data_IF_112657131791
#
_entry.id   IF_112657131791
#
_cell.length_a   1.000
_cell.length_b   1.000
_cell.length_c   1.000
_cell.angle_alpha   90.00
_cell.angle_beta   90.00
_cell.angle_gamma   90.00
#
_symmetry.space_group_name_H-M   'P 1'
#
loop_
_entity.id
_entity.type
_entity.pdbx_description
1 polymer ?
#
# COMPACT_ATOMS: atom_id res chain seq x y z
N UNK A 1 -27.61 -42.40 1.98
CA UNK A 1 -27.27 -41.31 2.94
C UNK A 1 -25.62 -41.59 3.33
N UNK A 2 -25.23 -43.00 3.43
CA UNK A 2 -23.37 -42.79 3.26
C UNK A 2 -22.61 -42.24 2.24
N UNK A 3 -22.97 -42.59 0.86
CA UNK A 3 -22.67 -42.07 -0.44
C UNK A 3 -22.89 -40.53 -0.43
N UNK A 4 -24.05 -39.51 0.41
CA UNK A 4 -24.12 -38.32 0.07
C UNK A 4 -23.22 -37.54 1.31
N UNK A 5 -22.41 -37.71 2.27
CA UNK A 5 -21.64 -37.87 3.16
C UNK A 5 -20.44 -37.59 2.36
N UNK A 6 -19.91 -38.73 1.87
CA UNK A 6 -18.91 -39.18 1.17
C UNK A 6 -18.51 -38.19 -0.13
N UNK A 7 -19.54 -38.07 -0.70
CA UNK A 7 -19.45 -37.05 -1.97
C UNK A 7 -19.18 -35.59 -0.93
N UNK A 8 -19.55 -34.86 -0.56
CA UNK A 8 -19.81 -33.87 0.35
C UNK A 8 -18.10 -33.72 1.34
N UNK A 9 -17.52 -34.81 1.43
CA UNK A 9 -16.16 -34.78 1.98
C UNK A 9 -15.16 -34.24 0.66
N UNK A 10 -15.74 -35.57 -0.49
CA UNK A 10 -14.56 -35.04 -1.78
C UNK A 10 -14.97 -33.61 -2.18
N UNK A 11 -15.68 -32.79 -1.93
CA UNK A 11 -15.99 -31.72 -2.35
C UNK A 11 -15.28 -30.45 -1.17
N UNK A 12 -15.20 -30.64 -0.12
CA UNK A 12 -14.77 -30.02 0.62
C UNK A 12 -13.22 -30.37 0.48
N UNK A 13 -12.85 -31.55 0.70
CA UNK A 13 -11.36 -32.03 0.31
C UNK A 13 -10.52 -30.89 -0.84
N UNK A 14 -11.17 -31.01 -2.26
CA UNK A 14 -11.17 -30.72 -3.19
C UNK A 14 -10.95 -28.72 -2.54
N UNK A 15 -11.94 -28.02 -2.11
CA UNK A 15 -11.69 -26.90 -1.98
C UNK A 15 -10.29 -26.67 -1.28
N UNK A 16 -10.46 -27.02 -0.33
CA UNK A 16 -9.40 -26.65 1.03
C UNK A 16 -7.77 -27.52 0.45
N UNK A 17 -7.45 -27.89 -0.51
CA UNK A 17 -6.71 -28.00 -1.42
C UNK A 17 -6.55 -27.42 -2.58
N UNK A 18 -7.08 -26.96 -3.09
CA UNK A 18 -7.06 -25.32 -4.28
C UNK A 18 -6.82 -24.02 -3.00
N UNK A 19 -7.65 -23.65 -1.99
CA UNK A 19 -7.49 -22.72 -1.32
C UNK A 19 -5.96 -22.67 -0.77
N UNK A 20 -5.48 -24.20 -0.34
CA UNK A 20 -4.29 -24.20 0.35
C UNK A 20 -3.17 -23.98 -0.80
N UNK A 21 -3.01 -24.06 -1.95
CA UNK A 21 -2.52 -24.12 -3.25
C UNK A 21 -2.41 -22.81 -3.61
N UNK A 22 -3.63 -22.06 -3.59
CA UNK A 22 -3.29 -20.23 -4.20
C UNK A 22 -2.51 -19.88 -2.93
N UNK A 23 -2.96 -20.06 -1.68
CA UNK A 23 -2.37 -19.35 -0.47
C UNK A 23 -1.07 -19.78 -0.37
N UNK A 24 -0.65 -20.73 -0.88
CA UNK A 24 0.89 -20.88 -1.12
C UNK A 24 1.60 -20.44 -2.10
N UNK A 25 1.09 -19.57 -3.08
CA UNK A 25 1.52 -19.67 -4.11
C UNK A 25 1.55 -17.93 -3.73
N UNK A 26 0.58 -16.95 -3.42
CA UNK A 26 0.32 -16.07 -3.17
C UNK A 26 1.49 -15.85 -1.93
N UNK A 27 1.73 -16.57 -1.11
CA UNK A 27 2.63 -16.03 0.31
C UNK A 27 4.28 -16.13 -0.58
N UNK A 28 4.45 -16.80 -1.99
CA UNK A 28 5.77 -17.07 -2.26
C UNK A 28 5.92 -15.82 -3.11
N UNK A 29 4.93 -15.09 -3.77
CA UNK A 29 5.26 -14.17 -4.47
C UNK A 29 4.86 -13.00 -3.63
N UNK A 30 4.53 -12.54 -2.53
CA UNK A 30 4.56 -11.62 -1.96
C UNK A 30 5.67 -11.80 -0.64
N UNK A 31 6.57 -12.88 -0.44
CA UNK A 31 8.07 -12.96 -0.73
C UNK A 31 8.72 -12.15 -1.31
N UNK A 32 8.66 -12.60 -2.19
CA UNK A 32 9.41 -12.16 -3.60
C UNK A 32 9.28 -10.21 -3.75
N UNK A 33 7.93 -10.15 -3.75
CA UNK A 33 7.73 -8.84 -3.57
C UNK A 33 8.28 -8.27 -2.24
N UNK A 34 7.93 -8.91 -1.09
CA UNK A 34 8.94 -8.31 0.12
C UNK A 34 10.14 -7.74 0.06
N UNK A 35 11.07 -8.72 -0.50
CA UNK A 35 12.63 -8.61 -0.47
C UNK A 35 12.87 -7.58 -1.58
N UNK A 36 11.74 -7.58 -2.72
CA UNK A 36 12.35 -6.42 -3.66
C UNK A 36 12.02 -5.03 -3.16
N UNK A 37 10.61 -4.86 -2.45
CA UNK A 37 10.43 -3.59 -1.86
C UNK A 37 12.00 -3.47 -0.06
N UNK A 38 12.34 -4.16 0.18
CA UNK A 38 13.30 -4.38 1.03
C UNK A 38 14.87 -3.84 0.37
N UNK A 39 14.99 -4.36 -0.88
CA UNK A 39 16.44 -4.05 -1.20
C UNK A 39 16.10 -2.75 -1.10
N UNK A 40 14.82 -2.16 -1.91
CA UNK A 40 15.34 -0.43 -2.59
C UNK A 40 15.29 0.06 -1.37
N UNK A 41 14.36 -0.27 -0.01
CA UNK A 41 14.39 0.13 1.35
C UNK A 41 15.96 0.61 1.99
N UNK A 42 16.46 -0.40 1.86
CA UNK A 42 17.88 -0.47 2.21
C UNK A 42 18.59 1.00 1.33
N UNK A 43 18.44 1.01 -0.09
CA UNK A 43 18.90 1.84 -1.23
C UNK A 43 18.61 3.39 -0.49
N UNK A 44 17.82 3.46 0.13
CA UNK A 44 16.93 4.78 0.70
C UNK A 44 15.58 4.83 -0.70
N UNK A 45 15.28 3.64 -1.28
CA UNK A 45 14.88 3.84 -2.77
C UNK A 45 13.16 3.45 -1.96
N UNK A 46 12.73 5.04 -1.37
CA UNK A 46 11.57 4.78 -0.63
C UNK A 46 10.07 4.97 -1.49
N UNK A 47 10.10 5.26 -2.77
CA UNK A 47 9.16 5.40 -3.35
C UNK A 47 8.87 4.25 -4.26
N UNK A 48 10.20 3.11 -4.95
CA UNK A 48 9.76 1.77 -5.28
C UNK A 48 9.79 1.04 -4.31
N UNK A 49 9.76 1.41 -2.66
CA UNK A 49 9.99 0.74 -1.51
C UNK A 49 8.29 0.54 -1.54
N UNK A 50 8.04 1.37 -1.43
CA UNK A 50 6.32 1.77 -1.65
C UNK A 50 5.42 0.75 -2.59
N UNK A 51 5.86 1.58 -3.79
CA UNK A 51 4.81 0.99 -5.09
C UNK A 51 5.59 0.02 -6.08
N UNK A 52 6.73 -0.08 -5.83
CA UNK A 52 7.60 -1.15 -6.80
C UNK A 52 7.97 -0.34 -7.34
N UNK A 53 8.98 -1.19 -8.55
CA UNK A 53 9.46 -0.49 -9.33
C UNK A 53 8.87 -0.99 -10.92
N UNK A 54 9.19 0.11 -11.93
CA UNK A 54 8.90 -0.04 -13.07
C UNK A 54 9.41 -1.15 -13.76
N UNK A 55 9.17 -2.09 -14.59
CA UNK A 55 9.78 -3.30 -15.19
C UNK A 55 8.93 -3.22 -16.79
N UNK A 56 9.69 -3.52 -17.29
CA UNK A 56 8.91 -4.07 -18.86
C UNK A 56 9.05 -5.07 -19.09
N UNK A 57 8.08 -6.22 -19.12
CA UNK A 57 7.36 -7.01 -19.31
C UNK A 57 8.01 -7.85 -20.86
N UNK A 58 7.47 -8.98 -20.82
CA UNK A 58 8.06 -9.78 -21.94
C UNK A 58 7.03 -9.37 -23.22
N UNK A 59 6.09 -8.92 -23.11
CA UNK A 59 5.08 -8.23 -23.66
C UNK A 59 5.21 -6.54 -24.14
N UNK A 60 6.04 -6.16 -23.85
CA UNK A 60 6.32 -4.86 -24.08
C UNK A 60 5.84 -4.00 -22.65
N UNK A 61 5.09 -4.32 -22.31
CA UNK A 61 4.03 -3.46 -21.23
C UNK A 61 4.91 -3.22 -19.76
N UNK A 62 4.70 -1.70 -19.33
CA UNK A 62 5.41 -1.84 -18.29
C UNK A 62 4.51 -2.26 -16.78
N UNK A 63 5.08 -3.11 -15.75
CA UNK A 63 4.25 -3.30 -14.83
C UNK A 63 5.20 -3.03 -13.69
N UNK A 64 4.55 -2.87 -12.67
CA UNK A 64 5.29 -2.11 -11.16
C UNK A 64 5.02 -3.59 -10.82
N UNK A 65 6.45 -3.92 -10.18
CA UNK A 65 6.96 -5.11 -9.39
C UNK A 65 7.89 -4.75 -8.31
N UNK A 66 7.51 -5.79 -7.78
CA UNK A 66 7.71 -5.31 -5.76
C UNK A 66 7.09 -4.22 -5.46
N UNK A 67 7.22 -4.25 -3.94
CA UNK A 67 7.12 -3.04 -3.43
C UNK A 67 5.98 -3.23 -2.33
N UNK A 68 6.05 -3.03 -0.98
CA UNK A 68 5.48 -3.15 0.09
C UNK A 68 3.20 -3.15 -0.06
N UNK A 69 3.11 -2.26 -1.04
CA UNK A 69 2.11 -2.12 -1.18
C UNK A 69 1.35 -3.23 -2.30
N UNK A 70 2.08 -4.22 -2.87
CA UNK A 70 1.83 -5.46 -3.41
C UNK A 70 1.18 -6.80 -2.67
N UNK A 71 2.50 -6.61 -1.42
CA UNK A 71 2.31 -7.68 -0.17
C UNK A 71 0.89 -7.26 0.81
N UNK A 72 0.58 -6.12 0.81
CA UNK A 72 -0.61 -5.28 1.39
C UNK A 72 -1.88 -5.85 0.71
N UNK A 73 -1.80 -5.29 -0.36
CA UNK A 73 -3.21 -5.78 -0.94
C UNK A 73 -3.33 -6.49 -1.52
N UNK A 74 -2.31 -7.68 -1.97
CA UNK A 74 -2.74 -8.85 -1.89
C UNK A 74 -3.47 -9.87 -0.78
N UNK A 75 -2.74 -9.60 0.23
CA UNK A 75 -3.51 -9.90 1.74
C UNK A 75 -4.65 -9.34 2.52
N UNK A 76 -4.96 -8.32 2.33
CA UNK A 76 -5.87 -7.09 2.41
C UNK A 76 -7.23 -7.83 2.66
N UNK A 77 -7.10 -8.14 1.58
CA UNK A 77 -9.24 -9.16 1.17
C UNK A 77 -9.55 -10.31 2.62
N UNK A 78 -10.81 -10.39 2.55
CA UNK A 78 -10.97 -10.99 3.63
C UNK A 78 -11.08 -12.71 4.29
N UNK A 79 -10.62 -13.01 2.70
CA UNK A 79 -10.64 -14.30 2.62
C UNK A 79 -9.10 -15.14 2.75
N UNK A 80 -7.97 -13.76 2.98
CA UNK A 80 -7.26 -14.28 2.39
C UNK A 80 -6.38 -14.80 3.78
N UNK A 81 -7.19 -15.84 4.58
CA UNK A 81 -6.81 -15.98 5.80
C UNK A 81 -5.83 -17.48 6.07
N UNK A 82 -4.95 -17.89 6.85
CA UNK A 82 -4.21 -16.83 7.70
C UNK A 82 -3.55 -15.93 7.03
N UNK A 83 -3.55 -14.54 7.54
CA UNK A 83 -2.44 -13.89 6.85
C UNK A 83 -0.99 -13.65 7.50
N UNK A 84 -0.05 -14.19 6.63
CA UNK A 84 1.46 -14.54 7.40
C UNK A 84 1.98 -12.96 7.68
N UNK A 85 3.17 -13.32 8.35
CA UNK A 85 3.78 -12.54 9.75
C UNK A 85 4.61 -11.44 8.54
N UNK A 86 4.77 -11.21 7.42
CA UNK A 86 5.04 -10.52 6.29
C UNK A 86 3.86 -9.69 5.73
N UNK A 87 2.77 -9.49 6.13
CA UNK A 87 1.63 -8.85 5.72
C UNK A 87 1.51 -7.79 6.89
N UNK A 88 2.29 -8.09 8.09
CA UNK A 88 2.14 -6.99 9.06
C UNK A 88 3.26 -6.22 9.16
N UNK A 89 4.65 -6.87 8.32
CA UNK A 89 5.98 -6.61 8.43
C UNK A 89 5.97 -5.11 7.27
N UNK A 90 5.56 -5.63 6.00
CA UNK A 90 5.27 -4.56 5.09
C UNK A 90 4.17 -3.58 5.19
N UNK A 91 3.24 -3.62 5.87
CA UNK A 91 2.43 -2.27 6.57
C UNK A 91 3.41 -1.94 7.56
N UNK A 92 3.51 -1.93 8.62
CA UNK A 92 4.98 -1.35 9.15
C UNK A 92 5.70 -0.56 8.82
N UNK A 93 6.34 -1.23 7.74
CA UNK A 93 7.44 -0.82 6.78
C UNK A 93 7.04 -0.02 6.12
N UNK A 94 5.95 0.23 5.24
CA UNK A 94 5.35 0.87 4.58
C UNK A 94 5.16 2.03 5.52
N UNK A 95 4.77 2.29 6.64
CA UNK A 95 4.35 3.14 7.62
C UNK A 95 5.76 4.18 8.23
N UNK A 96 6.60 3.08 8.59
CA UNK A 96 7.49 3.84 8.87
C UNK A 96 8.03 4.94 7.57
N UNK A 97 7.90 4.13 6.63
CA UNK A 97 8.58 5.08 5.10
C UNK A 97 7.72 6.35 5.34
N UNK A 98 6.64 6.42 5.38
CA UNK A 98 5.56 7.34 5.36
C UNK A 98 5.84 8.44 6.53
N UNK A 99 6.24 8.51 7.56
CA UNK A 99 6.17 8.70 8.77
C UNK A 99 7.14 9.32 8.98
N UNK A 100 8.41 8.58 8.58
CA UNK A 100 9.64 8.37 9.27
C UNK A 100 10.88 8.94 8.21
N UNK A 101 10.60 8.67 7.19
CA UNK A 101 11.86 8.99 6.18
C UNK A 101 11.88 9.47 4.64
N UNK A 102 10.67 9.62 4.45
CA UNK A 102 9.91 10.91 3.61
C UNK A 102 10.79 11.90 3.43
N UNK A 103 11.11 12.76 2.73
CA UNK A 103 11.09 14.02 2.84
C UNK A 103 9.57 14.98 1.91
N UNK A 104 9.73 16.06 2.64
CA UNK A 104 8.10 16.59 1.59
C UNK A 104 8.67 16.34 0.28
N UNK A 105 9.62 16.82 -0.65
CA UNK A 105 10.14 16.88 -1.99
C UNK A 105 9.80 15.82 -2.33
N UNK A 106 9.90 14.21 -1.82
CA UNK A 106 10.09 12.74 -2.28
C UNK A 106 8.37 12.50 -2.38
N UNK A 107 7.99 13.05 -1.16
CA UNK A 107 6.04 12.88 -1.01
C UNK A 107 5.73 13.62 -2.29
N UNK A 108 5.93 14.71 -2.35
CA UNK A 108 5.17 15.50 -3.77
C UNK A 108 5.92 14.53 -4.96
N UNK A 109 7.00 14.50 -5.19
CA UNK A 109 7.26 13.66 -6.30
C UNK A 109 7.34 12.37 -6.54
N UNK A 110 6.33 11.73 -5.50
CA UNK A 110 5.70 10.40 -5.50
C UNK A 110 3.80 10.67 -6.16
N UNK A 111 3.55 12.01 -5.15
CA UNK A 111 2.26 12.27 -5.93
C UNK A 111 2.17 12.91 -7.21
N UNK A 112 3.07 13.23 -7.86
CA UNK A 112 3.15 13.79 -9.54
C UNK A 112 3.35 12.34 -10.23
N UNK A 113 4.11 11.66 -9.56
CA UNK A 113 4.11 10.70 -10.39
C UNK A 113 2.99 9.26 -10.76
N UNK A 114 2.18 9.41 -9.56
CA UNK A 114 1.63 8.12 -9.33
C UNK A 114 -0.20 8.61 -8.87
N UNK A 115 -0.61 9.66 -9.39
CA UNK A 115 -1.65 9.90 -8.97
C UNK A 115 -2.37 9.73 -9.58
N UNK A 116 -2.06 9.67 -10.99
CA UNK A 116 -3.25 9.05 -12.05
C UNK A 116 -2.87 7.31 -11.87
N UNK A 117 -2.36 6.79 -11.30
CA UNK A 117 -2.29 5.52 -11.00
C UNK A 117 -2.98 4.92 -9.71
N UNK A 118 -2.70 3.07 -10.00
CA UNK A 118 -3.66 3.28 -8.22
C UNK A 118 -2.42 3.07 -7.21
N UNK A 119 -2.71 3.87 -6.08
CA UNK A 119 -1.72 3.56 -4.95
C UNK A 119 -2.19 4.01 -3.81
N UNK A 120 -2.32 2.76 -2.81
CA UNK A 120 -2.56 2.84 -1.93
C UNK A 120 -2.05 3.58 -0.76
N UNK A 121 -0.85 4.38 -1.07
CA UNK A 121 -0.55 5.07 -0.05
C UNK A 121 -0.54 6.51 -0.08
N UNK A 122 -0.98 6.74 -1.40
CA UNK A 122 -0.86 7.89 -1.75
C UNK A 122 -1.57 9.16 -1.16
N UNK A 123 -2.63 9.19 -0.66
CA UNK A 123 -3.78 9.63 0.07
C UNK A 123 -2.61 10.10 1.78
N UNK A 124 -2.31 8.99 2.33
CA UNK A 124 -1.41 9.37 3.26
C UNK A 124 -0.29 10.03 3.35
N UNK A 125 0.89 9.52 2.33
CA UNK A 125 1.93 10.60 1.98
C UNK A 125 1.52 11.96 1.90
N UNK A 126 0.52 12.14 0.79
CA UNK A 126 0.01 13.58 0.88
C UNK A 126 -0.33 14.52 2.13
N UNK A 127 -0.95 13.54 3.14
CA UNK A 127 -1.14 14.25 4.14
C UNK A 127 -0.19 13.98 5.29
N UNK A 128 1.16 13.37 5.37
CA UNK A 128 2.11 13.74 6.10
C UNK A 128 2.67 14.37 5.61
N UNK A 129 3.00 15.13 4.27
CA UNK A 129 3.67 15.86 3.42
C UNK A 129 3.00 17.47 4.19
N UNK A 130 1.80 17.59 4.22
CA UNK A 130 0.98 18.88 4.62
C UNK A 130 1.61 18.75 6.24
N UNK A 131 1.74 18.25 6.91
CA UNK A 131 2.40 18.08 8.28
C UNK A 131 3.60 18.12 8.56
N UNK A 132 4.40 17.66 7.31
CA UNK A 132 5.43 18.10 7.30
C UNK A 132 5.81 19.39 7.14
N UNK A 133 4.65 20.74 6.62
CA UNK A 133 5.02 21.72 6.17
C UNK A 133 4.53 22.45 7.46
N UNK A 134 3.27 21.75 8.17
CA UNK A 134 3.14 22.20 9.12
C UNK A 134 3.72 22.40 10.79
N UNK A 135 4.74 21.54 10.41
CA UNK A 135 5.79 21.48 11.44
C UNK A 135 7.43 22.53 11.18
N UNK A 136 6.88 22.54 10.02
CA UNK A 136 8.14 23.79 10.11
C UNK A 136 7.52 25.36 9.82
N UNK A 137 6.10 25.31 10.05
CA UNK A 137 5.77 26.57 10.67
C UNK A 137 5.27 27.23 9.02
N UNK A 138 5.64 26.11 8.05
CA UNK A 138 4.93 26.93 6.34
C UNK A 138 3.14 26.45 6.51
N UNK A 139 2.81 27.59 7.10
CA UNK A 139 1.26 27.46 6.99
C UNK A 139 0.66 27.22 5.75
N UNK A 140 1.68 28.27 5.02
CA UNK A 140 1.22 28.08 3.35
C UNK A 140 1.19 26.88 2.70
N UNK A 141 2.34 26.40 2.98
CA UNK A 141 2.50 25.01 1.87
C UNK A 141 1.43 23.76 2.64
N UNK A 142 1.65 24.14 4.09
CA UNK A 142 0.19 22.91 4.60
C UNK A 142 -0.73 23.26 4.05
N UNK A 143 -1.46 24.72 4.04
CA UNK A 143 -2.68 25.09 3.96
C UNK A 143 -3.03 24.38 1.98
N UNK A 144 -2.03 24.70 1.62
CA UNK A 144 -2.23 24.23 0.25
C UNK A 144 -2.14 22.61 0.22
N UNK A 145 -1.16 21.96 0.80
CA UNK A 145 -1.37 20.84 0.67
C UNK A 145 -2.75 19.71 1.57
N UNK A 146 -3.11 20.07 2.50
CA UNK A 146 -4.35 20.01 3.25
C UNK A 146 -5.91 19.95 2.16
N UNK A 147 -5.56 21.38 1.37
CA UNK A 147 -6.58 21.55 0.73
C UNK A 147 -6.86 20.26 -0.59
N UNK A 148 -5.53 20.03 -1.31
CA UNK A 148 -5.49 19.21 -2.31
C UNK A 148 -6.04 18.18 -1.94
N UNK A 149 -5.36 17.25 -0.69
CA UNK A 149 -6.00 16.44 0.14
C UNK A 149 -7.63 16.09 -0.10
N UNK A 150 -8.31 17.04 0.93
CA UNK A 150 -9.68 17.24 1.17
C UNK A 150 -10.23 16.75 -0.21
N UNK A 151 -9.53 17.27 -1.75
CA UNK A 151 -9.82 17.63 -3.16
C UNK A 151 -9.49 16.23 -3.73
N UNK A 152 -8.63 16.13 -3.58
CA UNK A 152 -8.53 15.05 -4.52
C UNK A 152 -8.69 13.75 -4.08
N UNK A 153 -8.50 13.51 -2.78
CA UNK A 153 -8.60 11.79 -2.16
C UNK A 153 -10.05 12.28 -1.26
N UNK A 154 -11.32 12.38 -1.89
CA UNK A 154 -12.22 12.67 -0.92
C UNK A 154 -13.74 12.04 -1.09
N UNK A 155 -12.85 10.37 -1.37
CA UNK A 155 -13.01 9.31 -1.28
C UNK A 155 -12.59 8.70 0.56
N UNK A 156 -11.19 8.92 0.98
CA UNK A 156 -11.21 8.53 1.94
C UNK A 156 -11.31 9.48 3.02
N UNK A 157 -12.29 8.89 3.63
CA UNK A 157 -13.14 9.60 4.45
C UNK A 157 -11.81 10.12 5.54
N UNK A 158 -11.38 8.73 6.29
CA UNK A 158 -10.29 9.12 7.51
C UNK A 158 -8.97 10.04 6.95
N UNK A 159 -8.59 10.33 5.87
CA UNK A 159 -7.44 11.22 5.35
C UNK A 159 -8.14 12.11 5.25
N UNK A 160 -9.29 12.35 4.50
CA UNK A 160 -9.76 13.58 3.90
C UNK A 160 -10.07 14.56 5.32
N UNK A 161 -10.54 13.98 6.15
CA UNK A 161 -11.59 13.91 7.39
C UNK A 161 -10.13 14.29 8.19
N UNK A 162 -9.47 13.96 8.57
CA UNK A 162 -8.08 14.36 9.26
C UNK A 162 -7.69 15.93 8.60
N UNK A 163 -7.32 16.04 7.20
CA UNK A 163 -7.07 17.04 6.59
C UNK A 163 -7.85 18.22 6.69
N UNK A 164 -9.39 17.60 6.57
CA UNK A 164 -9.97 18.90 7.48
C UNK A 164 -10.20 19.92 8.81
N UNK A 165 -9.54 18.47 9.51
CA UNK A 165 -9.52 19.00 10.70
C UNK A 165 -8.46 19.86 11.59
N UNK A 166 -7.06 19.37 10.62
CA UNK A 166 -5.55 20.43 10.55
C UNK A 166 -5.93 21.48 10.17
N UNK A 167 -6.39 21.40 8.48
CA UNK A 167 -6.74 23.08 7.83
C UNK A 167 -7.46 23.66 8.77
N UNK A 168 -8.78 23.23 9.70
CA UNK A 168 -9.45 24.50 10.14
C UNK A 168 -8.83 25.09 11.87
N UNK A 169 -7.65 24.44 11.65
CA UNK A 169 -6.54 24.73 13.21
C UNK A 169 -5.33 25.97 12.59
N UNK A 170 -4.81 25.98 11.30
CA UNK A 170 -4.05 26.86 10.55
C UNK A 170 -4.13 28.27 11.08
N UNK A 171 -3.42 28.69 11.83
CA UNK A 171 -3.58 30.17 12.13
C UNK A 171 -3.44 31.19 10.31
#
# INVERSE_FOLDING_TARGET
MKKWWRNLGIGLMAVALIYGWVWLEMYRTSQVYFDMAMASYEKGEYGSALKGMEMVGEDGQTELNGGFQQVVDAWREPYAWPRPAIYSEAQKKADTIIEEKLTIEEGEALFKSYFNRDNTYLSRIMLRVGEMYEERRDFRGAKETYKLVTEAFAMDKDVSGTAKARLSKLP
#
